data_IF_806937567085
#
_entry.id   IF_806937567085
#
_cell.length_a   1.000
_cell.length_b   1.000
_cell.length_c   1.000
_cell.angle_alpha   90.00
_cell.angle_beta   90.00
_cell.angle_gamma   90.00
#
_symmetry.space_group_name_H-M   'P 1'
#
loop_
_entity.id
_entity.type
_entity.pdbx_description
1 polymer ?
#
# COMPACT_ATOMS: atom_id res chain seq x y z
N UNK A 1 -25.71 37.84 -10.08
CA UNK A 1 -25.53 37.98 -9.05
C UNK A 1 -25.35 36.53 -8.60
N UNK A 2 -26.25 35.67 -8.43
CA UNK A 2 -26.48 34.46 -7.56
C UNK A 2 -25.49 33.47 -8.36
N UNK A 3 -25.46 33.68 -9.99
CA UNK A 3 -24.45 32.77 -10.41
C UNK A 3 -22.87 32.94 -10.59
N UNK A 4 -22.31 33.98 -9.85
CA UNK A 4 -20.91 34.27 -10.02
C UNK A 4 -20.79 33.60 -8.63
N UNK A 5 -21.28 33.67 -7.24
CA UNK A 5 -21.56 33.19 -6.38
C UNK A 5 -21.64 31.21 -6.15
N UNK A 6 -21.97 30.62 -7.25
CA UNK A 6 -22.31 29.63 -7.15
C UNK A 6 -20.89 29.14 -8.66
N UNK A 7 -20.54 30.13 -9.22
CA UNK A 7 -19.58 29.36 -9.58
C UNK A 7 -17.92 29.54 -8.52
N UNK A 8 -17.95 30.65 -7.88
CA UNK A 8 -16.86 30.72 -6.49
C UNK A 8 -16.77 29.95 -6.22
N UNK A 9 -17.95 28.83 -5.51
CA UNK A 9 -17.95 28.03 -4.62
C UNK A 9 -17.33 26.69 -5.30
N UNK A 10 -18.08 26.46 -6.40
CA UNK A 10 -17.31 25.33 -6.92
C UNK A 10 -16.03 25.37 -7.51
N UNK A 11 -15.12 26.11 -7.76
CA UNK A 11 -13.78 26.60 -7.57
C UNK A 11 -13.01 26.08 -6.62
N UNK A 12 -13.92 26.71 -5.52
CA UNK A 12 -13.31 26.37 -4.04
C UNK A 12 -13.22 24.76 -3.86
N UNK A 13 -13.69 23.96 -4.23
CA UNK A 13 -13.98 22.12 -3.77
C UNK A 13 -12.66 21.80 -5.22
N UNK A 14 -12.22 22.44 -5.79
CA UNK A 14 -11.18 22.08 -6.88
C UNK A 14 -9.86 22.38 -6.06
N UNK A 15 -9.79 23.81 -5.25
CA UNK A 15 -8.60 23.51 -4.53
C UNK A 15 -8.04 22.65 -3.50
N UNK A 16 -9.03 21.97 -2.88
CA UNK A 16 -8.47 20.73 -1.90
C UNK A 16 -7.51 19.42 -2.55
N UNK A 17 -7.09 19.73 -3.75
CA UNK A 17 -5.64 19.56 -3.77
C UNK A 17 -5.53 18.13 -4.14
N UNK A 18 -6.67 17.00 -4.25
CA UNK A 18 -7.00 15.59 -4.20
C UNK A 18 -6.74 15.42 -5.21
N UNK A 19 -5.85 14.52 -6.12
CA UNK A 19 -5.06 14.29 -7.18
C UNK A 19 -5.49 12.34 -7.35
N UNK A 20 -6.62 12.48 -7.82
CA UNK A 20 -7.03 10.80 -8.48
C UNK A 20 -5.77 10.58 -8.46
N UNK A 21 -5.75 9.23 -7.94
CA UNK A 21 -4.06 8.01 -8.07
C UNK A 21 -4.81 7.73 -9.49
N UNK A 22 -5.77 7.41 -9.92
CA UNK A 22 -6.33 6.36 -10.96
C UNK A 22 -6.31 6.90 -12.18
N UNK A 23 -6.46 8.29 -12.32
CA UNK A 23 -6.62 9.03 -12.99
C UNK A 23 -5.47 9.98 -13.80
N UNK A 24 -5.29 9.68 -14.82
CA UNK A 24 -3.62 10.48 -15.78
C UNK A 24 -3.91 11.91 -15.09
N UNK A 25 -2.63 11.88 -14.70
CA UNK A 25 -2.57 13.78 -14.57
C UNK A 25 -1.93 14.71 -16.32
N UNK A 26 -2.78 15.39 -16.64
CA UNK A 26 -1.37 16.02 -17.91
C UNK A 26 -1.35 14.71 -18.77
N UNK A 27 -2.60 13.48 -18.65
CA UNK A 27 -2.08 12.69 -19.59
C UNK A 27 -0.98 11.75 -19.03
N UNK A 28 -0.56 11.58 -18.16
CA UNK A 28 0.42 10.78 -17.55
C UNK A 28 -0.23 10.25 -16.55
N UNK A 29 -0.41 9.05 -16.27
CA UNK A 29 -0.43 7.98 -14.70
C UNK A 29 0.74 8.23 -14.23
N UNK A 30 0.55 8.36 -12.96
CA UNK A 30 1.43 8.30 -11.79
C UNK A 30 2.93 7.08 -12.44
N UNK A 31 3.94 7.51 -12.55
CA UNK A 31 5.33 6.38 -12.98
C UNK A 31 5.20 6.39 -11.92
N UNK A 32 5.59 4.53 -12.58
CA UNK A 32 6.07 3.59 -11.35
C UNK A 32 7.08 4.37 -10.28
N UNK A 33 6.29 4.54 -8.87
CA UNK A 33 7.33 4.89 -8.33
C UNK A 33 9.11 4.89 -8.38
N UNK A 34 9.49 5.60 -7.59
CA UNK A 34 11.07 5.47 -7.68
C UNK A 34 11.26 4.39 -6.51
N UNK A 35 10.44 3.73 -6.24
CA UNK A 35 10.85 2.83 -4.92
C UNK A 35 10.35 1.16 -5.53
N UNK A 36 11.34 0.29 -5.65
CA UNK A 36 11.18 -1.18 -6.31
C UNK A 36 11.34 -1.71 -4.89
N UNK A 37 10.23 -2.96 -4.47
CA UNK A 37 10.23 -3.94 -3.49
C UNK A 37 10.36 -5.05 -4.13
N UNK A 38 11.58 -5.64 -3.08
CA UNK A 38 12.44 -6.55 -3.81
C UNK A 38 11.23 -8.33 -3.56
N UNK A 39 11.45 -8.84 -4.34
CA UNK A 39 10.39 -10.39 -3.92
C UNK A 39 10.80 -10.76 -2.31
N UNK A 40 9.95 -10.66 -1.73
CA UNK A 40 9.73 -11.07 -0.16
C UNK A 40 9.07 -13.00 -0.22
N UNK A 41 10.08 -13.73 0.25
CA UNK A 41 9.69 -14.96 0.32
C UNK A 41 8.44 -15.55 1.27
N UNK A 42 7.73 -16.94 0.20
CA UNK A 42 6.60 -17.22 0.87
C UNK A 42 5.15 -16.51 0.73
N UNK A 43 4.35 -17.27 1.19
CA UNK A 43 2.65 -16.08 0.50
C UNK A 43 2.54 -15.55 1.70
N UNK A 44 3.21 -14.88 2.74
CA UNK A 44 3.10 -13.59 3.80
C UNK A 44 3.82 -12.60 3.15
N UNK A 45 5.03 -12.99 2.98
CA UNK A 45 6.13 -12.31 2.17
C UNK A 45 5.68 -11.76 0.85
N UNK A 46 4.52 -12.28 -0.67
CA UNK A 46 3.88 -12.30 -1.47
C UNK A 46 2.86 -10.98 -1.13
N UNK A 47 2.06 -11.72 -0.08
CA UNK A 47 1.53 -10.78 0.84
C UNK A 47 1.37 -9.09 1.03
N UNK A 48 2.80 -9.05 1.72
CA UNK A 48 3.34 -7.98 2.58
C UNK A 48 3.70 -7.05 0.95
N UNK A 49 4.80 -7.94 0.08
CA UNK A 49 5.04 -7.40 -1.08
C UNK A 49 4.10 -6.52 -1.84
N UNK A 50 3.04 -7.11 -2.18
CA UNK A 50 2.17 -6.61 -2.77
C UNK A 50 1.47 -5.12 -2.05
N UNK A 51 1.05 -5.39 -0.74
CA UNK A 51 0.78 -4.24 0.10
C UNK A 51 1.58 -2.91 -0.36
N UNK A 52 2.58 -3.53 0.26
CA UNK A 52 4.05 -2.31 0.21
C UNK A 52 4.21 -1.31 -1.69
N UNK A 53 4.05 -2.14 -2.38
CA UNK A 53 4.04 -2.22 -3.77
C UNK A 53 2.87 -0.54 -4.00
N UNK A 54 1.55 -1.31 -3.27
CA UNK A 54 0.23 -0.31 -3.36
C UNK A 54 0.62 1.05 -2.38
N UNK A 55 0.98 0.84 -1.87
CA UNK A 55 1.48 1.77 -0.34
C UNK A 55 2.20 2.94 -0.86
N UNK A 56 3.42 2.13 -1.52
CA UNK A 56 4.37 3.21 -1.90
C UNK A 56 4.42 3.55 -3.76
N UNK A 57 3.41 3.41 -4.04
CA UNK A 57 2.85 3.86 -5.22
C UNK A 57 2.69 5.34 -5.59
N UNK A 58 2.10 5.99 -4.23
CA UNK A 58 2.43 7.50 -4.03
C UNK A 58 3.72 7.96 -4.23
N UNK A 59 4.69 7.32 -4.16
CA UNK A 59 6.13 8.11 -4.13
C UNK A 59 6.39 8.33 -2.67
N UNK A 60 7.37 8.89 -2.08
CA UNK A 60 8.13 9.01 -0.90
C UNK A 60 8.99 10.74 -1.12
N UNK A 61 8.16 11.52 0.05
CA UNK A 61 8.72 12.99 -0.54
C UNK A 61 10.44 12.69 -0.42
N UNK A 62 11.22 13.61 -1.31
CA UNK A 62 12.51 13.73 -0.77
C UNK A 62 13.30 12.84 -1.80
N UNK A 63 13.21 11.83 -1.92
CA UNK A 63 13.31 10.48 -2.83
C UNK A 63 13.75 11.00 -3.75
N UNK A 64 14.83 11.21 -4.54
CA UNK A 64 15.28 11.60 -6.24
C UNK A 64 15.52 10.65 -7.03
N UNK A 65 16.18 9.60 -6.84
CA UNK A 65 16.66 8.44 -7.19
C UNK A 65 15.74 7.30 -7.31
N UNK A 66 16.17 6.09 -7.78
CA UNK A 66 15.68 4.60 -7.60
C UNK A 66 16.21 3.99 -6.85
N UNK A 67 15.46 3.20 -6.07
CA UNK A 67 15.84 2.73 -4.86
C UNK A 67 14.83 1.26 -4.76
N UNK A 68 16.13 -0.06 -4.12
CA UNK A 68 15.12 -1.27 -3.96
C UNK A 68 14.97 -1.53 -2.67
N UNK A 69 13.99 -1.56 -2.05
CA UNK A 69 13.33 -1.89 -0.91
C UNK A 69 13.86 -3.51 -0.50
N UNK A 70 14.25 -3.82 0.07
CA UNK A 70 14.24 -5.21 0.81
C UNK A 70 14.18 -5.53 2.51
N UNK A 71 13.09 -6.21 2.44
CA UNK A 71 12.08 -6.82 3.57
C UNK A 71 13.02 -7.84 3.78
N UNK A 72 13.10 -8.40 5.26
CA UNK A 72 13.54 -9.82 5.96
C UNK A 72 11.79 -9.86 6.49
N UNK A 73 11.12 -10.74 6.41
CA UNK A 73 10.05 -11.48 6.88
C UNK A 73 10.35 -12.41 7.41
N UNK A 74 9.84 -12.76 8.96
CA UNK A 74 9.94 -13.93 9.42
C UNK A 74 8.46 -14.32 9.80
N UNK A 75 8.50 -15.38 9.94
CA UNK A 75 6.72 -15.76 10.40
C UNK A 75 6.81 -17.00 11.15
N UNK A 76 5.72 -16.86 12.07
CA UNK A 76 5.16 -18.26 13.40
C UNK A 76 4.15 -18.57 13.48
N UNK A 77 3.88 -19.53 12.93
CA UNK A 77 2.25 -20.65 12.74
C UNK A 77 2.62 -21.41 14.60
N UNK A 78 1.52 -20.97 15.43
CA UNK A 78 1.54 -21.32 16.17
C UNK A 78 -0.07 -22.11 16.45
N UNK A 79 -0.07 -23.74 16.96
CA UNK A 79 -1.52 -24.19 17.21
C UNK A 79 -1.66 -24.16 18.56
N UNK A 80 -3.10 -23.34 18.65
CA UNK A 80 -3.46 -23.05 20.24
C UNK A 80 -4.26 -23.77 20.37
N UNK A 81 -4.97 -23.94 20.34
CA UNK A 81 -6.18 -25.36 20.52
C UNK A 81 -6.27 -26.57 19.82
N UNK A 82 -6.11 -27.99 20.76
CA UNK A 82 -5.95 -29.01 20.09
C UNK A 82 -7.53 -29.76 20.48
N UNK A 83 -7.60 -30.66 19.18
CA UNK A 83 -8.82 -31.91 19.61
C UNK A 83 -8.53 -33.38 19.80
N UNK A 84 -9.15 -34.32 20.39
CA UNK A 84 -8.82 -35.06 20.92
C UNK A 84 -7.29 -36.14 20.47
N UNK A 85 -8.36 -36.13 19.20
CA UNK A 85 -7.40 -36.45 17.99
C UNK A 85 -6.12 -35.85 17.21
N UNK A 86 -5.33 -34.79 18.83
CA UNK A 86 -4.60 -34.02 17.69
C UNK A 86 -4.64 -33.10 16.61
N UNK A 87 -5.80 -33.06 16.46
CA UNK A 87 -6.13 -31.85 15.25
C UNK A 87 -6.00 -30.60 15.84
N UNK A 88 -5.36 -29.37 14.99
CA UNK A 88 -5.29 -28.35 15.68
C UNK A 88 -7.19 -27.76 14.96
N UNK A 89 -7.42 -27.50 16.26
CA UNK A 89 -9.44 -26.38 16.30
C UNK A 89 -8.57 -24.88 15.81
N UNK A 90 -7.46 -24.59 16.05
CA UNK A 90 -7.23 -23.08 16.28
C UNK A 90 -6.04 -22.85 16.29
N UNK A 91 -5.44 -21.87 14.67
CA UNK A 91 -4.19 -22.04 14.18
C UNK A 91 -3.95 -20.33 14.41
N UNK A 92 -2.91 -19.39 15.35
CA UNK A 92 -2.50 -18.01 14.65
C UNK A 92 -0.77 -18.35 14.10
N UNK A 93 -1.03 -16.78 13.59
CA UNK A 93 0.11 -16.25 12.80
C UNK A 93 0.40 -15.06 12.83
N UNK A 94 1.81 -15.00 13.13
CA UNK A 94 2.43 -13.36 13.85
C UNK A 94 3.81 -13.44 12.60
N UNK A 95 3.60 -12.21 12.02
CA UNK A 95 4.80 -11.54 11.26
C UNK A 95 5.39 -10.34 11.49
N UNK A 96 6.73 -10.79 11.31
CA UNK A 96 7.25 -9.40 12.05
C UNK A 96 8.61 -9.34 10.72
N UNK A 97 8.53 -8.14 10.41
CA UNK A 97 9.47 -7.28 9.14
C UNK A 97 10.84 -6.36 9.70
N UNK A 98 11.79 -7.03 9.12
CA UNK A 98 12.84 -5.72 9.15
C UNK A 98 13.31 -5.06 8.00
#
# INVERSE_FOLDING_TARGET
>A
MKHVVAALLLAATAACGFQPVYAPVNGQYAESGLISVAPIEGRQGHMLRRALQEELAVGVPGLTEKVTLTVNLRSNLSRLALRPDGAASRSSIVATGS
#
